data_IF_256996123128
#
_entry.id   IF_256996123128
#
_cell.length_a   1.000
_cell.length_b   1.000
_cell.length_c   1.000
_cell.angle_alpha   90.00
_cell.angle_beta   90.00
_cell.angle_gamma   90.00
#
_symmetry.space_group_name_H-M   'P 1'
#
loop_
_entity.id
_entity.type
_entity.pdbx_description
1 polymer ?
#
# COMPACT_ATOMS: atom_id res chain seq x y z
N UNK A 1 -48.22 48.07 73.78
CA UNK A 1 -47.59 47.02 73.55
C UNK A 1 -47.07 46.70 71.62
N UNK A 2 -45.89 47.61 71.85
CA UNK A 2 -45.08 47.57 70.35
C UNK A 2 -44.68 46.24 69.88
N UNK A 3 -45.08 45.84 69.03
CA UNK A 3 -44.78 44.43 68.26
C UNK A 3 -43.74 44.74 67.04
N UNK A 4 -42.78 44.52 66.94
CA UNK A 4 -41.24 44.94 65.82
C UNK A 4 -41.09 43.48 64.85
N UNK A 5 -41.76 43.87 63.60
CA UNK A 5 -42.10 42.91 62.98
C UNK A 5 -40.13 43.17 62.01
N UNK A 6 -39.50 41.83 62.57
CA UNK A 6 -37.69 41.70 62.23
C UNK A 6 -37.97 41.44 60.40
N UNK A 7 -37.36 41.78 59.37
CA UNK A 7 -37.61 41.33 57.97
C UNK A 7 -36.38 40.77 58.20
N UNK A 8 -35.94 39.10 57.58
CA UNK A 8 -34.94 38.33 57.26
C UNK A 8 -34.71 38.27 55.83
N UNK A 9 -33.65 39.37 55.10
CA UNK A 9 -32.96 39.54 54.22
C UNK A 9 -32.48 38.23 53.86
N UNK A 10 -32.53 37.07 52.97
CA UNK A 10 -31.78 35.81 52.77
C UNK A 10 -31.03 36.68 51.44
N UNK A 11 -29.83 36.53 51.76
CA UNK A 11 -28.39 37.28 50.74
C UNK A 11 -28.37 35.94 49.54
N UNK A 12 -28.78 35.78 48.38
CA UNK A 12 -28.33 34.35 47.17
C UNK A 12 -27.20 34.46 47.01
N UNK A 13 -26.65 33.51 47.25
CA UNK A 13 -25.03 33.29 46.59
C UNK A 13 -26.01 32.66 45.59
N UNK A 14 -25.38 33.27 44.10
CA UNK A 14 -25.24 32.71 42.84
C UNK A 14 -24.18 31.90 42.43
N UNK A 15 -24.09 30.35 42.69
CA UNK A 15 -22.89 30.19 42.25
C UNK A 15 -23.30 30.08 40.58
N UNK A 16 -21.73 30.31 40.07
CA UNK A 16 -21.54 30.43 38.60
C UNK A 16 -20.67 29.22 38.62
N UNK A 17 -21.71 28.11 37.78
CA UNK A 17 -21.16 26.97 37.03
C UNK A 17 -19.84 27.05 35.81
N UNK A 18 -18.88 26.69 36.04
CA UNK A 18 -17.86 26.90 34.98
C UNK A 18 -18.87 26.74 33.46
N UNK A 19 -18.23 26.73 32.59
CA UNK A 19 -19.01 26.88 31.01
C UNK A 19 -18.01 25.53 30.82
N UNK A 20 -18.54 24.38 30.18
CA UNK A 20 -17.64 23.40 29.56
C UNK A 20 -17.08 24.12 28.67
N UNK A 21 -15.67 23.46 28.63
CA UNK A 21 -14.52 23.68 27.76
C UNK A 21 -15.09 22.94 26.72
N UNK A 22 -14.71 23.60 24.68
CA UNK A 22 -15.09 22.84 23.95
C UNK A 22 -14.07 21.67 24.29
N UNK A 23 -15.12 20.69 23.82
CA UNK A 23 -14.12 19.27 23.35
C UNK A 23 -13.28 19.57 21.99
N UNK A 24 -12.01 19.16 22.61
CA UNK A 24 -10.86 19.12 21.51
C UNK A 24 -11.45 17.69 20.72
N UNK A 25 -11.44 18.37 19.15
CA UNK A 25 -11.61 17.89 17.74
C UNK A 25 -10.71 16.78 18.00
N UNK A 26 -10.80 15.34 17.30
CA UNK A 26 -9.76 14.83 17.39
C UNK A 26 -8.74 15.01 16.13
N UNK A 27 -7.44 15.25 16.59
CA UNK A 27 -6.86 15.08 15.23
C UNK A 27 -7.19 13.85 13.89
N UNK A 28 -7.00 14.49 12.93
CA UNK A 28 -7.34 13.81 11.49
C UNK A 28 -6.05 12.44 12.00
N UNK A 29 -6.54 11.21 11.64
CA UNK A 29 -5.22 10.08 11.67
C UNK A 29 -4.26 10.77 10.67
N UNK A 30 -3.01 10.68 11.73
CA UNK A 30 -1.43 10.81 10.83
C UNK A 30 -1.30 10.01 9.82
N UNK A 31 -1.30 10.52 8.38
CA UNK A 31 -1.51 9.42 7.21
C UNK A 31 0.30 8.30 7.49
N UNK A 32 0.36 7.61 8.10
CA UNK A 32 1.48 6.88 7.85
C UNK A 32 2.10 6.72 6.67
N UNK A 33 3.01 7.52 5.90
CA UNK A 33 3.71 7.86 5.30
C UNK A 33 4.86 6.67 5.41
N UNK A 34 5.55 5.97 4.45
CA UNK A 34 6.82 5.55 4.16
C UNK A 34 7.46 6.34 3.11
N UNK A 35 8.83 7.21 4.43
CA UNK A 35 9.33 8.75 3.21
C UNK A 35 8.36 9.68 3.24
N UNK A 36 9.48 10.67 2.26
CA UNK A 36 8.28 12.17 2.54
C UNK A 36 7.89 12.58 1.22
N UNK A 37 7.52 11.71 0.03
CA UNK A 37 6.84 11.77 -1.12
C UNK A 37 5.30 11.54 -0.74
N UNK A 38 4.54 12.40 -1.09
CA UNK A 38 3.12 12.29 -1.41
C UNK A 38 2.25 11.85 -2.35
N UNK A 39 1.41 10.81 -1.74
CA UNK A 39 0.68 9.85 -2.76
C UNK A 39 0.07 10.75 -3.86
N UNK A 40 -0.03 12.40 -3.68
CA UNK A 40 -0.66 13.09 -4.88
C UNK A 40 0.09 13.23 -5.90
N UNK A 41 1.40 13.59 -5.53
CA UNK A 41 2.64 13.78 -6.52
C UNK A 41 3.30 12.74 -7.04
N UNK A 42 2.66 11.41 -6.95
CA UNK A 42 3.16 10.73 -7.18
C UNK A 42 2.29 9.94 -8.64
N UNK A 43 0.97 10.16 -7.92
CA UNK A 43 -0.36 10.12 -8.86
C UNK A 43 -0.57 10.87 -10.02
N UNK A 44 -0.22 12.62 -9.59
CA UNK A 44 -0.25 13.69 -10.70
C UNK A 44 1.18 13.25 -11.95
N UNK A 45 2.07 12.05 -11.52
CA UNK A 45 2.78 12.12 -13.31
C UNK A 45 2.21 10.58 -13.67
N UNK A 46 1.06 9.90 -13.32
CA UNK A 46 0.62 8.78 -13.55
C UNK A 46 -0.91 8.72 -14.07
N UNK A 47 -1.27 9.56 -14.41
CA UNK A 47 -2.71 10.60 -14.54
C UNK A 47 -2.97 9.55 -16.02
N UNK A 48 -1.93 10.46 -16.95
CA UNK A 48 -2.45 9.24 -18.51
C UNK A 48 -1.64 8.46 -18.90
N UNK A 49 -2.04 7.16 -19.60
CA UNK A 49 -1.73 6.00 -19.84
C UNK A 49 -1.57 5.87 -20.94
N UNK A 50 0.25 5.84 -21.34
CA UNK A 50 0.73 5.43 -22.80
C UNK A 50 0.58 3.86 -22.58
N UNK A 51 -0.46 3.16 -22.87
CA UNK A 51 0.65 1.65 -22.82
C UNK A 51 1.82 0.93 -23.54
N UNK A 52 2.19 -0.01 -22.45
CA UNK A 52 3.60 -0.47 -22.80
C UNK A 52 2.98 -2.10 -23.16
N UNK A 53 1.89 -2.68 -22.75
CA UNK A 53 1.40 -3.70 -22.44
C UNK A 53 0.54 -4.05 -24.05
N UNK A 54 0.77 -4.84 -24.75
CA UNK A 54 0.34 -5.57 -25.68
C UNK A 54 -1.21 -5.92 -25.78
N UNK A 55 -1.64 -6.14 -24.67
CA UNK A 55 -2.87 -6.38 -24.16
C UNK A 55 -3.37 -6.02 -22.88
N UNK A 56 -4.25 -6.34 -21.79
CA UNK A 56 -4.87 -5.82 -20.70
C UNK A 56 -4.69 -6.96 -20.02
N UNK A 57 -4.75 -6.57 -18.83
CA UNK A 57 -4.84 -7.85 -17.52
C UNK A 57 -6.06 -7.74 -16.92
N UNK A 58 -6.36 -8.92 -16.29
CA UNK A 58 -7.32 -9.04 -15.39
C UNK A 58 -7.49 -8.75 -13.84
N UNK A 59 -8.15 -7.80 -12.98
CA UNK A 59 -8.39 -8.05 -11.62
C UNK A 59 -7.84 -9.68 -11.13
N UNK A 60 -8.78 -10.13 -11.79
CA UNK A 60 -9.48 -11.92 -11.19
C UNK A 60 -9.34 -12.64 -12.32
N UNK A 61 -9.86 -13.85 -12.20
CA UNK A 61 -10.03 -15.07 -13.24
C UNK A 61 -11.32 -14.69 -14.18
N UNK A 62 -12.76 -13.94 -13.62
CA UNK A 62 -13.41 -13.84 -13.79
C UNK A 62 -14.11 -12.40 -14.39
N UNK A 63 -12.61 -12.06 -14.08
CA UNK A 63 -12.92 -10.17 -14.39
C UNK A 63 -12.78 -10.12 -15.92
N UNK A 64 -13.19 -8.92 -16.59
CA UNK A 64 -12.42 -8.34 -17.72
C UNK A 64 -11.12 -7.88 -17.87
N UNK A 65 -10.51 -7.88 -18.78
CA UNK A 65 -9.40 -7.92 -19.03
C UNK A 65 -9.27 -5.99 -19.35
N UNK A 66 -9.11 -5.42 -18.38
CA UNK A 66 -9.36 -3.42 -18.78
C UNK A 66 -8.24 -3.23 -17.99
N UNK A 67 -6.94 -3.90 -17.43
CA UNK A 67 -5.95 -3.41 -16.40
C UNK A 67 -4.59 -3.13 -17.63
N UNK A 68 -4.13 -1.91 -18.03
CA UNK A 68 -3.31 -1.69 -19.18
C UNK A 68 -2.02 -1.35 -18.26
N UNK A 69 -0.83 -1.98 -18.71
CA UNK A 69 0.63 -1.51 -17.87
C UNK A 69 0.77 -0.61 -18.94
N UNK A 70 1.15 0.68 -17.88
CA UNK A 70 1.69 2.14 -18.52
C UNK A 70 3.00 2.26 -18.64
N UNK A 71 3.34 3.09 -19.20
CA UNK A 71 4.55 3.77 -19.79
C UNK A 71 4.45 4.99 -18.76
N UNK A 72 6.18 5.61 -18.33
CA UNK A 72 5.66 6.65 -17.57
C UNK A 72 7.68 6.60 -18.00
N UNK A 73 8.02 8.21 -17.70
CA UNK A 73 10.12 8.39 -17.83
C UNK A 73 10.32 7.61 -16.52
N UNK A 74 10.95 6.92 -16.42
CA UNK A 74 12.03 5.78 -15.82
C UNK A 74 10.67 4.79 -15.02
N UNK A 75 9.60 4.43 -14.97
CA UNK A 75 9.10 3.48 -14.61
C UNK A 75 7.96 3.08 -15.64
N UNK A 76 7.68 1.98 -14.90
CA UNK A 76 6.16 1.74 -15.61
C UNK A 76 5.07 1.56 -14.56
N UNK A 77 3.85 1.58 -14.73
CA UNK A 77 2.58 1.66 -13.76
C UNK A 77 1.30 0.92 -14.47
N UNK A 78 0.44 0.24 -13.30
CA UNK A 78 -0.81 -0.01 -13.82
C UNK A 78 -1.62 0.13 -12.33
N UNK A 79 -3.15 0.49 -12.55
CA UNK A 79 -3.85 0.81 -11.63
C UNK A 79 -4.75 -0.38 -11.60
N UNK A 80 -4.90 -0.53 -10.33
CA UNK A 80 -5.69 -2.12 -9.78
C UNK A 80 -6.19 -2.04 -8.60
N UNK A 81 -7.08 -3.23 -8.52
CA UNK A 81 -7.41 -3.85 -6.91
C UNK A 81 -6.06 -4.20 -6.16
N UNK A 82 -6.10 -5.21 -5.18
CA UNK A 82 -5.02 -5.68 -4.50
C UNK A 82 -5.38 -6.94 -3.82
N UNK A 83 -5.47 -8.38 -4.52
CA UNK A 83 -5.21 -9.04 -4.10
C UNK A 83 -4.22 -9.59 -2.89
N UNK A 84 -4.65 -10.37 -1.70
CA UNK A 84 -3.41 -10.82 -1.15
C UNK A 84 -2.84 -12.06 -1.09
N UNK A 85 -1.56 -12.00 -1.60
CA UNK A 85 -0.70 -12.92 -1.83
C UNK A 85 0.35 -13.56 -0.51
N UNK A 86 -0.18 -14.38 0.26
CA UNK A 86 0.86 -15.28 1.14
C UNK A 86 1.31 -16.21 0.76
N UNK A 87 1.95 -16.27 -0.22
CA UNK A 87 3.03 -17.33 -0.83
C UNK A 87 4.52 -16.73 -0.21
N UNK A 88 5.56 -17.97 -0.26
CA UNK A 88 6.46 -17.63 0.28
C UNK A 88 6.77 -18.68 1.70
N UNK A 89 7.68 -18.08 2.58
CA UNK A 89 7.68 -18.88 3.51
C UNK A 89 6.43 -19.05 4.86
N UNK A 90 6.02 -19.93 5.33
CA UNK A 90 4.67 -20.21 6.28
C UNK A 90 5.29 -19.68 7.37
N UNK A 91 3.44 -18.53 7.37
CA UNK A 91 4.06 -17.80 9.12
C UNK A 91 2.80 -18.11 9.53
N UNK A 92 2.26 -17.11 10.64
CA UNK A 92 1.59 -17.82 11.37
C UNK A 92 -0.12 -17.00 10.64
N UNK A 93 0.20 -16.25 10.00
CA UNK A 93 -0.96 -15.77 9.23
C UNK A 93 -1.46 -16.18 7.66
N UNK A 94 -0.13 -16.24 7.24
CA UNK A 94 0.17 -17.01 5.61
C UNK A 94 0.84 -18.09 6.35
N UNK A 95 -0.48 -19.42 5.77
CA UNK A 95 0.08 -20.21 5.82
C UNK A 95 -1.33 -21.40 4.83
N UNK A 96 -1.05 -22.65 4.36
CA UNK A 96 -2.28 -23.52 3.83
C UNK A 96 -2.97 -23.82 4.51
N UNK A 97 -3.52 -22.97 6.24
CA UNK A 97 -4.48 -23.25 6.64
C UNK A 97 -5.74 -21.85 6.81
N UNK A 98 -4.57 -21.01 7.02
CA UNK A 98 -5.17 -19.55 6.63
C UNK A 98 -5.56 -19.30 4.79
N UNK A 99 -4.69 -20.15 4.38
CA UNK A 99 -4.66 -19.80 2.55
C UNK A 99 -5.00 -20.77 1.89
N UNK A 100 -6.04 -21.43 1.34
CA UNK A 100 -6.14 -22.46 0.82
C UNK A 100 -5.19 -22.87 -0.93
N UNK A 101 -5.05 -21.09 -1.48
CA UNK A 101 -4.16 -21.36 -2.58
C UNK A 101 -2.44 -21.16 -2.21
N UNK A 102 -2.49 -21.08 -0.57
CA UNK A 102 -0.90 -20.71 -0.49
C UNK A 102 0.01 -21.75 -0.89
N UNK A 103 1.11 -20.78 -2.00
CA UNK A 103 2.05 -21.30 -1.85
C UNK A 103 3.77 -21.48 -0.52
N UNK A 104 3.96 -23.10 -0.56
CA UNK A 104 5.16 -23.19 0.27
C UNK A 104 6.33 -21.60 -0.66
N UNK A 105 6.30 -20.99 -1.70
CA UNK A 105 7.56 -20.58 -2.83
C UNK A 105 7.20 -19.64 -2.97
N UNK A 106 8.10 -18.61 -3.24
CA UNK A 106 7.95 -17.39 -4.13
C UNK A 106 8.95 -17.14 -5.48
N UNK A 107 8.43 -16.98 -6.56
CA UNK A 107 10.05 -16.46 -7.33
C UNK A 107 10.94 -16.23 -7.12
N UNK A 108 11.03 -15.24 -6.12
CA UNK A 108 12.68 -15.06 -5.79
C UNK A 108 12.70 -15.35 -4.29
N UNK A 109 14.22 -15.22 -4.14
CA UNK A 109 14.41 -15.92 -2.66
C UNK A 109 15.57 -15.00 -1.77
N UNK A 110 15.69 -14.59 -0.40
CA UNK A 110 15.96 -14.43 0.84
C UNK A 110 17.83 -14.65 0.06
N UNK A 111 18.30 -13.34 0.63
CA UNK A 111 20.14 -13.73 0.37
C UNK A 111 20.66 -15.07 0.83
N UNK A 112 19.95 -15.80 2.23
CA UNK A 112 20.31 -17.16 2.74
C UNK A 112 19.47 -18.32 1.91
N UNK A 113 18.80 -17.72 0.59
CA UNK A 113 18.63 -18.97 -0.01
C UNK A 113 16.85 -19.61 0.52
N UNK A 114 16.36 -18.96 1.40
CA UNK A 114 14.94 -19.37 1.70
C UNK A 114 14.10 -18.48 1.22
N UNK A 115 12.91 -18.62 0.96
CA UNK A 115 11.72 -18.05 -0.14
C UNK A 115 11.15 -16.44 1.01
N UNK A 116 10.66 -15.65 0.32
CA UNK A 116 10.33 -14.42 1.06
C UNK A 116 8.91 -14.80 2.05
N UNK A 117 8.69 -13.36 3.07
CA UNK A 117 7.69 -13.79 4.06
C UNK A 117 6.87 -12.60 3.49
N UNK A 118 5.58 -13.24 3.44
CA UNK A 118 4.56 -12.37 2.89
C UNK A 118 4.11 -11.25 4.20
N UNK A 119 3.92 -12.20 5.54
CA UNK A 119 3.79 -11.20 6.36
C UNK A 119 4.78 -9.84 6.87
N UNK A 120 6.32 -10.39 6.40
CA UNK A 120 7.29 -9.14 7.31
C UNK A 120 7.63 -8.57 5.58
N UNK A 121 8.09 -8.84 4.59
CA UNK A 121 8.42 -8.75 3.66
C UNK A 121 7.16 -7.60 2.63
N UNK A 122 7.32 -6.16 2.20
CA UNK A 122 6.20 -6.02 1.29
C UNK A 122 7.18 -5.97 0.25
N UNK A 123 6.07 -6.77 -0.78
CA UNK A 123 6.73 -6.99 -2.09
C UNK A 123 5.41 -7.30 -2.88
N UNK A 124 5.39 -7.01 -4.33
CA UNK A 124 4.51 -7.00 -5.00
C UNK A 124 4.29 -8.19 -6.05
N UNK A 125 3.26 -8.95 -6.65
CA UNK A 125 3.33 -9.77 -7.35
C UNK A 125 3.37 -9.01 -8.95
N UNK A 126 4.29 -9.87 -9.93
CA UNK A 126 4.04 -9.02 -11.20
C UNK A 126 3.76 -10.40 -12.11
N UNK A 127 3.03 -10.63 -13.34
CA UNK A 127 2.41 -11.70 -13.97
C UNK A 127 3.69 -12.38 -14.55
N UNK A 128 3.54 -13.50 -14.74
CA UNK A 128 4.82 -14.47 -15.96
C UNK A 128 4.49 -13.87 -16.86
N UNK A 129 6.10 -13.79 -17.25
CA UNK A 129 6.23 -13.02 -18.44
C UNK A 129 5.32 -13.88 -19.82
N UNK A 130 4.63 -12.97 -20.96
CA UNK A 130 3.52 -12.90 -21.88
C UNK A 130 3.62 -12.91 -22.83
N UNK A 131 2.76 -12.96 -24.00
CA UNK A 131 2.38 -11.97 -25.20
C UNK A 131 1.27 -10.52 -24.48
N UNK A 132 0.86 -10.42 -23.23
CA UNK A 132 0.54 -9.42 -22.67
C UNK A 132 1.56 -8.23 -22.46
N UNK A 133 2.85 -9.03 -21.83
CA UNK A 133 3.94 -7.72 -21.07
C UNK A 133 4.77 -8.71 -20.74
N UNK A 134 6.15 -8.39 -21.03
CA UNK A 134 7.07 -9.03 -20.41
C UNK A 134 7.64 -7.74 -19.45
N UNK A 135 7.95 -7.66 -18.20
CA UNK A 135 8.49 -7.13 -17.34
C UNK A 135 9.79 -6.84 -17.19
N UNK A 136 10.61 -7.67 -18.08
CA UNK A 136 11.77 -8.00 -18.15
C UNK A 136 12.50 -6.74 -18.85
N UNK A 137 11.88 -6.47 -20.29
CA UNK A 137 12.33 -5.74 -21.23
C UNK A 137 12.10 -4.41 -20.50
N UNK A 138 11.50 -3.94 -20.02
CA UNK A 138 11.00 -2.69 -19.30
C UNK A 138 12.31 -2.49 -18.04
N UNK A 139 13.28 -3.37 -17.62
CA UNK A 139 14.31 -3.13 -16.67
C UNK A 139 13.36 -3.54 -15.15
N UNK A 140 12.33 -4.25 -14.99
CA UNK A 140 12.11 -4.45 -14.23
C UNK A 140 12.27 -6.42 -13.75
N UNK A 141 12.99 -6.41 -12.57
CA UNK A 141 12.96 -7.53 -11.51
C UNK A 141 12.88 -8.06 -10.57
N UNK A 142 13.62 -9.49 -10.16
CA UNK A 142 12.87 -8.85 -8.61
C UNK A 142 14.19 -8.43 -7.82
N UNK A 143 13.17 -7.88 -6.66
CA UNK A 143 14.17 -6.97 -5.91
C UNK A 143 14.03 -5.35 -6.45
N UNK A 144 13.23 -4.81 -7.49
CA UNK A 144 12.99 -4.22 -8.33
C UNK A 144 11.94 -3.18 -7.25
N UNK A 145 12.52 -1.84 -7.07
CA UNK A 145 11.15 -1.21 -6.37
C UNK A 145 10.09 -0.78 -6.79
N UNK A 146 8.92 -0.80 -5.93
CA UNK A 146 7.68 -0.47 -6.61
C UNK A 146 7.05 0.48 -5.21
N UNK A 147 6.63 1.07 -5.84
CA UNK A 147 5.93 3.12 -5.02
C UNK A 147 4.64 1.98 -4.95
N UNK A 148 3.79 1.57 -4.01
CA UNK A 148 2.24 1.14 -3.95
C UNK A 148 2.10 2.13 -3.46
N UNK A 149 0.87 2.62 -4.04
CA UNK A 149 -0.16 3.88 -3.47
C UNK A 149 -1.86 3.04 -3.57
N UNK A 150 -1.85 3.35 -2.22
CA UNK A 150 -3.64 3.45 -2.07
C UNK A 150 -4.14 4.52 -0.70
N UNK A 151 -5.01 5.31 -0.96
CA UNK A 151 -5.72 6.71 -1.02
C UNK A 151 -4.41 7.66 -0.96
N UNK A 152 -3.94 7.78 0.59
CA UNK A 152 -3.04 8.59 1.02
C UNK A 152 -1.61 8.25 1.66
N UNK A 153 -1.46 6.77 1.17
CA UNK A 153 -0.53 6.25 1.81
C UNK A 153 0.62 5.93 0.40
N UNK A 154 1.77 5.69 0.84
CA UNK A 154 2.64 4.92 -0.11
C UNK A 154 3.24 4.07 0.57
N UNK A 155 3.66 3.10 -0.15
CA UNK A 155 4.48 2.11 0.56
C UNK A 155 5.59 1.84 -0.27
N UNK A 156 6.78 1.29 -0.79
CA UNK A 156 8.02 1.19 -0.85
C UNK A 156 8.15 -0.26 -0.83
N UNK A 157 7.62 -1.17 -1.78
CA UNK A 157 7.99 -2.77 -1.56
C UNK A 157 8.55 -3.17 -3.09
N UNK A 158 9.41 -4.26 -3.08
CA UNK A 158 10.05 -5.15 -3.85
C UNK A 158 9.23 -6.02 -4.49
N UNK A 159 9.72 -6.20 -6.18
CA UNK A 159 9.18 -6.93 -6.88
C UNK A 159 9.73 -8.14 -6.11
N UNK A 160 8.72 -9.20 -5.80
CA UNK A 160 9.27 -10.61 -4.84
C UNK A 160 8.80 -11.84 -5.71
N UNK A 161 7.56 -11.63 -6.06
CA UNK A 161 7.00 -13.04 -6.80
C UNK A 161 6.14 -12.98 -8.29
N UNK A 162 5.89 -13.60 -8.66
CA UNK A 162 5.50 -13.67 -9.89
C UNK A 162 3.93 -14.83 -10.37
N UNK A 163 2.69 -13.78 -10.31
CA UNK A 163 1.67 -14.71 -10.74
C UNK A 163 1.09 -14.96 -12.13
N UNK A 164 -0.02 -15.18 -12.25
CA UNK A 164 -0.75 -15.55 -13.28
C UNK A 164 -0.71 -14.68 -14.32
N UNK A 165 -0.67 -15.57 -15.67
CA UNK A 165 -0.05 -14.79 -17.24
C UNK A 165 -0.58 -13.62 -17.86
N UNK A 166 -2.23 -13.60 -16.75
CA UNK A 166 -3.60 -12.61 -17.41
C UNK A 166 -3.86 -12.01 -16.18
N UNK A 167 -3.44 -11.64 -14.75
CA UNK A 167 -3.57 -11.30 -13.73
C UNK A 167 -3.18 -10.33 -13.26
N UNK A 168 -3.10 -9.17 -13.13
CA UNK A 168 -2.24 -8.24 -12.30
C UNK A 168 -3.17 -7.31 -11.21
N UNK A 169 -2.44 -6.92 -9.78
CA UNK A 169 -2.82 -5.95 -9.19
C UNK A 169 -2.97 -6.81 -7.69
N UNK A 170 -2.01 -7.92 -7.66
CA UNK A 170 -1.95 -8.68 -6.32
C UNK A 170 -0.62 -7.87 -5.69
N UNK A 171 -0.34 -7.99 -4.44
CA UNK A 171 0.60 -7.86 -3.60
C UNK A 171 0.55 -8.64 -2.21
N UNK A 172 2.30 -8.72 -1.44
CA UNK A 172 1.99 -9.12 0.13
C UNK A 172 1.15 -9.01 1.20
N UNK A 173 0.74 -9.65 2.40
CA UNK A 173 0.33 -9.47 3.17
C UNK A 173 0.94 -8.56 4.09
N UNK A 174 2.07 -8.20 4.19
CA UNK A 174 2.82 -7.06 4.65
C UNK A 174 2.51 -5.66 3.98
N UNK A 175 2.12 -5.26 2.41
CA UNK A 175 2.08 -4.75 1.70
C UNK A 175 0.66 -3.98 2.06
N UNK A 176 -0.18 -5.24 2.42
CA UNK A 176 -1.60 -4.24 1.77
C UNK A 176 -1.99 -3.59 3.75
N UNK A 177 -0.92 -4.12 4.58
CA UNK A 177 -1.15 -3.72 6.43
C UNK A 177 -1.04 -2.61 6.46
N UNK A 178 0.37 -2.12 5.34
CA UNK A 178 1.28 -0.85 5.73
C UNK A 178 0.34 -0.08 4.93
N UNK A 179 -0.35 0.09 3.31
CA UNK A 179 -1.24 0.47 2.82
C UNK A 179 -2.79 1.05 4.01
N UNK A 180 -2.70 -0.13 4.99
CA UNK A 180 -4.10 0.06 5.67
C UNK A 180 -5.49 -0.61 5.04
N UNK A 181 -5.19 -1.53 3.97
CA UNK A 181 -5.76 -2.26 3.46
C UNK A 181 -5.77 -3.73 4.27
N UNK A 182 -7.20 -4.17 4.53
CA UNK A 182 -7.30 -5.32 5.25
C UNK A 182 -6.35 -6.48 4.57
N UNK A 183 -5.76 -7.30 5.62
CA UNK A 183 -4.60 -8.13 4.64
C UNK A 183 -4.71 -9.90 4.87
N UNK A 184 -5.52 -10.28 5.60
CA UNK A 184 -6.07 -11.76 5.56
C UNK A 184 -6.60 -11.79 3.82
N UNK A 185 -5.73 -13.40 3.58
CA UNK A 185 -6.10 -13.81 2.66
C UNK A 185 -7.27 -14.27 2.05
N UNK A 186 -8.01 -14.48 3.08
CA UNK A 186 -9.61 -14.47 3.29
C UNK A 186 -10.14 -13.61 3.02
N UNK A 187 -11.00 -12.66 1.82
CA UNK A 187 -12.19 -11.38 2.11
C UNK A 187 -11.28 -10.15 2.65
N UNK A 188 -9.56 -10.17 2.44
CA UNK A 188 -9.14 -8.98 2.85
C UNK A 188 -8.95 -8.55 1.47
N UNK A 189 -7.81 -7.24 1.03
CA UNK A 189 -7.77 -6.76 -0.27
C UNK A 189 -8.79 -5.48 -0.30
N UNK A 190 -8.89 -5.34 -1.37
CA UNK A 190 -9.98 -4.15 -2.10
C UNK A 190 -9.90 -4.17 -3.33
N UNK A 191 -10.93 -4.16 -3.99
CA UNK A 191 -11.40 -3.97 -5.79
C UNK A 191 -11.20 -2.85 -6.43
N UNK A 192 -10.07 -2.25 -5.94
CA UNK A 192 -10.09 -1.06 -7.09
C UNK A 192 -8.95 -0.05 -5.97
N UNK A 193 -8.68 1.35 -6.90
CA UNK A 193 -7.57 2.20 -5.92
C UNK A 193 -6.53 2.06 -5.74
N UNK A 194 -6.23 0.83 -6.54
CA UNK A 194 -4.32 1.08 -5.61
C UNK A 194 -3.52 1.37 -7.28
N UNK A 195 -2.50 1.98 -7.13
CA UNK A 195 -1.87 2.17 -8.27
C UNK A 195 -0.16 1.74 -7.72
N UNK A 196 0.30 1.31 -8.68
CA UNK A 196 1.74 0.68 -8.63
C UNK A 196 2.80 1.47 -9.51
N UNK A 197 3.75 1.80 -9.28
CA UNK A 197 4.70 1.96 -9.90
C UNK A 197 5.89 1.66 -9.57
N UNK A 198 6.43 0.76 -10.63
CA UNK A 198 7.68 -0.02 -10.69
C UNK A 198 8.81 1.33 -11.27
N UNK A 199 9.59 0.90 -10.57
CA UNK A 199 10.79 2.09 -11.13
C UNK A 199 11.98 1.06 -11.80
N UNK A 200 12.34 1.45 -13.20
CA UNK A 200 13.02 0.44 -14.45
C UNK A 200 14.45 0.71 -13.47
N UNK A 201 15.14 -0.05 -13.86
CA UNK A 201 16.52 -0.85 -13.57
C UNK A 201 17.02 -0.62 -11.75
N UNK A 202 15.90 -0.47 -10.83
CA UNK A 202 15.94 -0.85 -9.93
C UNK A 202 16.21 -1.70 -9.06
N UNK A 203 16.86 -1.82 -8.21
CA UNK A 203 17.18 -3.05 -7.48
C UNK A 203 17.40 -2.52 -5.91
N UNK A 204 16.85 -3.60 -5.19
CA UNK A 204 17.59 -3.80 -3.54
C UNK A 204 18.23 -5.33 -3.24
N UNK A 205 19.61 -5.35 -2.90
CA UNK A 205 20.01 -6.19 -2.18
C UNK A 205 20.63 -6.60 -1.20
N UNK A 206 20.30 -7.14 -0.44
CA UNK A 206 19.66 -8.17 -0.30
C UNK A 206 17.76 -7.87 -0.29
N UNK A 207 17.34 -8.68 -1.32
CA UNK A 207 16.21 -8.63 -1.23
C UNK A 207 15.13 -8.03 -0.33
N UNK A 208 15.04 -8.68 1.09
CA UNK A 208 14.34 -8.46 2.13
C UNK A 208 15.26 -7.52 2.79
N UNK A 209 15.53 -6.79 2.90
CA UNK A 209 16.27 -5.43 3.20
C UNK A 209 15.17 -4.47 3.04
N UNK A 210 14.06 -4.59 3.59
CA UNK A 210 13.03 -3.20 3.50
C UNK A 210 13.67 -1.95 3.49
N UNK A 211 14.41 -1.76 4.68
CA UNK A 211 15.19 -0.44 4.68
C UNK A 211 15.51 0.27 3.76
N UNK A 212 16.14 -0.58 3.02
CA UNK A 212 17.29 -0.24 1.57
C UNK A 212 15.58 -0.13 0.59
N UNK A 213 14.98 -0.77 0.88
CA UNK A 213 13.83 -0.52 -0.39
C UNK A 213 12.98 0.61 -0.13
N UNK A 214 12.84 1.29 1.31
CA UNK A 214 12.55 2.35 1.60
C UNK A 214 13.34 3.84 0.81
N UNK A 215 14.73 3.52 1.23
CA UNK A 215 15.69 4.56 0.95
C UNK A 215 15.85 4.66 -0.68
N UNK A 216 15.77 3.36 -1.40
CA UNK A 216 15.64 3.46 -3.05
C UNK A 216 14.39 4.14 -3.24
N UNK A 217 13.53 3.60 -3.05
CA UNK A 217 12.42 3.99 -3.58
C UNK A 217 12.22 5.64 -3.32
N UNK A 218 12.19 5.65 -2.05
CA UNK A 218 12.17 7.65 -2.23
C UNK A 218 13.08 8.22 -2.81
N UNK A 219 14.11 8.29 -2.84
CA UNK A 219 15.52 8.72 -3.81
C UNK A 219 14.20 8.63 -5.34
N UNK A 220 14.05 7.45 -5.60
CA UNK A 220 13.43 7.17 -7.13
C UNK A 220 12.55 7.87 -7.28
N UNK A 221 11.59 7.85 -5.89
CA UNK A 221 10.25 8.47 -5.92
C UNK A 221 10.44 9.87 -6.45
N UNK A 222 11.56 10.67 -5.63
CA UNK A 222 11.92 12.45 -5.42
C UNK A 222 12.08 12.37 -6.99
N UNK A 223 12.72 11.38 -7.85
CA UNK A 223 13.80 12.12 -9.08
C UNK A 223 12.58 11.65 -10.23
N UNK A 224 11.22 10.85 -10.05
CA UNK A 224 10.41 10.65 -10.94
C UNK A 224 9.40 11.81 -10.63
N UNK A 225 9.22 12.76 -9.50
CA UNK A 225 8.36 13.44 -9.35
C UNK A 225 9.09 15.38 -10.02
N UNK A 226 10.03 15.11 -9.92
CA UNK A 226 10.58 16.68 -10.12
C UNK A 226 10.82 16.22 -11.95
N UNK A 227 11.30 14.85 -12.35
CA UNK A 227 11.91 14.91 -13.81
C UNK A 227 10.28 14.71 -14.96
N UNK A 228 9.59 15.26 -14.55
CA UNK A 228 8.38 15.75 -15.33
C UNK A 228 8.36 17.09 -16.06
#
# INVERSE_FOLDING_TARGET
VRVQSLTLVAAGVALLAPAPLPAARPSPPVAVREGNVRAADLLAKVRDCVPVSKGRYRSDARSRAEIPVCGARGAVFWKADMDIDCDGRPGLLCNGRNDPLFSGTTAYQQSDGRYLSAETLPYVVVPTPSGIWDYRVHGIRGGSVVAVIYRDRVEYAVVGDTGPREIIGEASYATAKALGIRPGPHGGGTSSGVTYIAFKNSRVSPIEDHAAAVTVGERLARKFVRGG
#
